data_IF_188645219337
#
_entry.id   IF_188645219337
#
_cell.length_a   1.000
_cell.length_b   1.000
_cell.length_c   1.000
_cell.angle_alpha   90.00
_cell.angle_beta   90.00
_cell.angle_gamma   90.00
#
_symmetry.space_group_name_H-M   'P 1'
#
loop_
_entity.id
_entity.type
_entity.pdbx_description
1 polymer ?
#
# COMPACT_ATOMS: atom_id res chain seq x y z
N UNK A 1 5.12 -37.18 -19.64
CA UNK A 1 4.91 -35.68 -18.91
C UNK A 1 6.05 -34.90 -18.30
N UNK A 2 6.85 -34.46 -19.01
CA UNK A 2 8.18 -33.97 -18.77
C UNK A 2 7.66 -33.11 -16.82
N UNK A 3 8.26 -32.77 -15.75
CA UNK A 3 8.02 -32.11 -15.00
C UNK A 3 9.32 -31.28 -14.99
N UNK A 4 8.46 -29.60 -15.57
CA UNK A 4 9.63 -28.85 -16.19
C UNK A 4 9.46 -28.04 -14.06
N UNK A 5 10.56 -28.41 -13.68
CA UNK A 5 10.61 -27.95 -12.21
C UNK A 5 11.78 -27.06 -12.74
N UNK A 6 10.93 -25.67 -12.41
CA UNK A 6 12.06 -24.51 -12.88
C UNK A 6 12.48 -24.49 -11.58
N UNK A 7 14.44 -24.48 -11.62
CA UNK A 7 14.86 -23.83 -10.62
C UNK A 7 14.97 -22.34 -9.82
N UNK A 8 14.01 -22.71 -8.57
CA UNK A 8 13.82 -20.77 -8.14
C UNK A 8 15.51 -20.74 -7.54
N UNK A 9 15.97 -20.25 -8.48
CA UNK A 9 17.67 -19.49 -7.97
C UNK A 9 17.32 -19.05 -6.90
N UNK A 10 17.97 -19.56 -5.71
CA UNK A 10 18.22 -18.82 -4.74
C UNK A 10 19.46 -18.38 -4.60
N UNK A 11 19.96 -17.39 -5.30
CA UNK A 11 20.81 -16.50 -5.74
C UNK A 11 21.09 -15.63 -4.39
N UNK A 12 21.74 -15.72 -3.88
CA UNK A 12 21.38 -14.55 -2.32
C UNK A 12 20.88 -13.11 -3.04
N UNK A 13 19.99 -13.19 -2.31
CA UNK A 13 19.10 -11.60 -2.59
C UNK A 13 19.95 -10.62 -1.59
N UNK A 14 20.99 -9.69 -2.34
CA UNK A 14 20.87 -8.87 -1.09
C UNK A 14 19.69 -8.47 -0.14
N UNK A 15 20.56 -8.14 1.38
CA UNK A 15 19.50 -7.94 2.42
C UNK A 15 18.38 -6.85 2.26
N UNK A 16 17.80 -6.82 1.17
CA UNK A 16 17.03 -5.78 0.63
C UNK A 16 15.63 -6.62 1.98
N UNK A 17 15.87 -5.58 3.24
CA UNK A 17 15.20 -6.68 4.40
C UNK A 17 13.87 -5.60 4.14
N UNK A 18 12.53 -6.67 3.84
CA UNK A 18 11.56 -5.97 3.07
C UNK A 18 11.10 -5.27 4.66
N UNK A 19 11.17 -3.87 4.35
CA UNK A 19 10.36 -3.12 4.94
C UNK A 19 9.59 -2.41 4.11
N UNK A 20 8.78 -1.33 5.21
CA UNK A 20 7.65 0.03 4.25
C UNK A 20 8.81 1.04 3.89
N UNK A 21 9.81 1.30 4.33
CA UNK A 21 10.57 2.12 3.53
C UNK A 21 10.87 1.88 2.73
N UNK A 22 10.88 0.62 1.91
CA UNK A 22 11.22 -0.02 0.85
C UNK A 22 10.01 0.34 -0.40
N UNK A 23 8.93 0.57 0.38
CA UNK A 23 7.68 0.23 -0.49
C UNK A 23 7.56 1.43 -1.68
N UNK A 24 8.35 2.80 -1.34
CA UNK A 24 8.10 3.70 -2.40
C UNK A 24 10.17 4.00 -2.95
N UNK A 25 10.09 4.14 -4.09
CA UNK A 25 11.55 4.24 -4.73
C UNK A 25 11.97 5.67 -4.72
N UNK A 26 13.25 5.97 -3.88
CA UNK A 26 13.44 7.08 -3.44
C UNK A 26 13.80 8.06 -4.27
N UNK A 27 14.16 7.59 -5.72
CA UNK A 27 14.46 8.20 -6.65
C UNK A 27 13.29 8.66 -7.46
N UNK A 28 12.42 7.88 -7.95
CA UNK A 28 11.26 8.23 -8.77
C UNK A 28 9.70 8.70 -8.27
N UNK A 29 9.64 8.03 -7.01
CA UNK A 29 8.83 8.10 -6.04
C UNK A 29 7.73 6.94 -6.23
N UNK A 30 8.09 5.81 -7.30
CA UNK A 30 7.37 4.66 -7.64
C UNK A 30 7.02 3.93 -6.76
N UNK A 31 5.86 3.42 -6.65
CA UNK A 31 5.67 2.14 -5.86
C UNK A 31 6.11 0.60 -6.35
N UNK A 32 6.73 0.15 -5.23
CA UNK A 32 7.66 -1.19 -5.58
C UNK A 32 6.81 -2.28 -5.16
N UNK A 33 5.92 -2.67 -6.47
CA UNK A 33 4.61 -3.74 -6.12
C UNK A 33 4.98 -5.27 -5.51
N UNK A 34 6.15 -5.31 -5.75
CA UNK A 34 6.86 -6.54 -4.88
C UNK A 34 7.39 -6.76 -3.81
N UNK A 35 7.81 -5.54 -3.36
CA UNK A 35 8.15 -5.27 -2.01
C UNK A 35 6.55 -5.05 -1.02
N UNK A 36 5.23 -4.68 -1.65
CA UNK A 36 3.69 -4.67 -1.25
C UNK A 36 3.20 -5.88 -0.79
N UNK A 37 3.53 -6.71 -1.79
CA UNK A 37 3.06 -8.20 -1.98
C UNK A 37 4.19 -9.48 -0.90
N UNK A 38 5.40 -9.08 -0.86
CA UNK A 38 6.40 -9.19 0.33
C UNK A 38 5.64 -9.07 1.57
N UNK A 39 5.84 -7.83 1.80
CA UNK A 39 5.27 -7.75 2.93
C UNK A 39 3.79 -7.95 3.31
N UNK A 40 2.60 -8.25 2.50
CA UNK A 40 1.41 -8.62 2.67
C UNK A 40 1.54 -10.23 3.11
N UNK A 41 2.23 -11.36 2.05
CA UNK A 41 2.75 -12.49 2.54
C UNK A 41 3.05 -12.70 3.95
N UNK A 42 4.50 -12.00 4.43
CA UNK A 42 4.69 -11.78 5.40
C UNK A 42 3.72 -11.59 6.85
N UNK A 43 2.99 -10.48 6.79
CA UNK A 43 1.74 -10.55 7.35
C UNK A 43 1.26 -11.48 7.37
N UNK A 44 0.87 -12.17 6.34
CA UNK A 44 0.04 -13.19 6.70
C UNK A 44 -0.17 -13.94 7.09
N UNK A 45 1.06 -15.12 6.67
CA UNK A 45 1.50 -15.77 7.45
C UNK A 45 1.97 -15.37 8.90
N UNK A 46 2.07 -14.31 9.56
CA UNK A 46 2.54 -14.04 11.12
C UNK A 46 0.91 -14.00 11.62
N UNK A 47 0.38 -13.64 11.23
CA UNK A 47 -1.31 -13.14 11.74
C UNK A 47 -2.03 -14.49 11.36
N UNK A 48 -2.31 -15.38 10.28
CA UNK A 48 -2.85 -16.25 9.88
C UNK A 48 -2.35 -17.89 10.14
N UNK A 49 -0.86 -17.78 9.59
CA UNK A 49 -0.01 -19.04 9.54
C UNK A 49 -0.73 -19.59 8.15
N UNK A 50 -1.52 -18.82 7.15
CA UNK A 50 -1.49 -19.29 5.57
C UNK A 50 -1.45 -17.85 4.30
N UNK A 51 -1.30 -18.21 3.35
CA UNK A 51 -1.36 -17.27 2.19
C UNK A 51 -2.92 -17.77 1.14
N UNK A 52 -3.93 -17.42 2.29
CA UNK A 52 -5.10 -17.44 1.77
C UNK A 52 -5.69 -16.00 0.87
N UNK A 53 -6.49 -16.12 -0.34
CA UNK A 53 -6.95 -14.98 -0.64
C UNK A 53 -7.38 -13.74 0.12
N UNK A 54 -8.30 -14.08 1.31
CA UNK A 54 -9.04 -13.69 2.12
C UNK A 54 -8.08 -12.99 3.49
N UNK A 55 -7.20 -14.34 3.39
CA UNK A 55 -5.54 -12.97 4.70
C UNK A 55 -4.74 -12.50 3.98
N UNK A 56 -4.69 -12.68 2.36
CA UNK A 56 -3.74 -11.43 1.83
C UNK A 56 -4.81 -10.12 1.64
N UNK A 57 -5.87 -10.37 1.00
CA UNK A 57 -6.60 -8.95 1.28
C UNK A 57 -6.32 -8.18 2.47
N UNK A 58 -6.71 -8.74 3.67
CA UNK A 58 -6.48 -8.20 4.84
C UNK A 58 -5.34 -7.68 5.43
N UNK A 59 -4.05 -8.16 5.09
CA UNK A 59 -2.60 -8.14 5.04
C UNK A 59 -2.58 -6.76 4.24
N UNK A 60 -2.87 -6.64 3.38
CA UNK A 60 -2.70 -5.46 2.03
C UNK A 60 -3.02 -4.18 2.59
N UNK A 61 -4.54 -4.13 3.19
CA UNK A 61 -4.85 -2.99 4.07
C UNK A 61 -4.05 -2.54 4.84
N UNK A 62 -3.06 -3.30 5.18
CA UNK A 62 -2.31 -2.52 6.54
C UNK A 62 -1.20 -1.64 6.05
N UNK A 63 -0.78 -2.30 4.86
CA UNK A 63 0.19 -1.48 4.01
C UNK A 63 -0.60 -0.14 3.23
N UNK A 64 -1.71 -0.20 2.22
CA UNK A 64 -2.06 0.32 1.58
C UNK A 64 -2.15 1.52 1.86
N UNK A 65 -2.46 1.83 3.10
CA UNK A 65 -3.10 3.60 3.67
C UNK A 65 -1.53 4.48 3.89
N UNK A 66 -0.86 3.53 3.84
CA UNK A 66 1.00 4.17 4.01
C UNK A 66 1.40 4.07 2.59
N UNK A 67 1.02 3.91 1.17
CA UNK A 67 1.32 4.23 0.23
C UNK A 67 1.13 6.10 -0.55
N UNK A 68 -0.43 6.39 -0.34
CA UNK A 68 -0.31 7.74 -0.42
C UNK A 68 0.40 8.82 -0.10
N UNK A 69 0.56 8.41 1.92
CA UNK A 69 1.48 9.05 2.60
C UNK A 69 2.91 9.23 2.49
N UNK A 70 3.23 7.75 2.19
CA UNK A 70 4.64 8.02 1.72
C UNK A 70 5.11 8.94 -0.02
N UNK A 71 4.20 8.26 -0.95
CA UNK A 71 4.28 9.39 -1.98
C UNK A 71 4.27 11.05 -1.91
N UNK A 72 3.10 11.32 -0.88
CA UNK A 72 2.97 12.57 -0.61
C UNK A 72 4.96 13.45 0.26
N UNK A 73 5.07 12.59 1.01
CA UNK A 73 6.32 12.82 1.20
C UNK A 73 7.26 12.94 0.56
N UNK A 74 7.36 11.71 -0.17
CA UNK A 74 8.24 12.08 -1.56
C UNK A 74 8.35 13.14 -2.01
N UNK A 75 6.98 13.83 -2.55
CA UNK A 75 6.90 14.48 -3.47
C UNK A 75 7.26 16.35 -2.92
N UNK A 76 6.74 16.05 -1.53
CA UNK A 76 6.92 17.42 -0.76
C UNK A 76 8.75 17.53 -0.65
N UNK A 77 9.60 16.63 -0.48
CA UNK A 77 10.77 16.83 -0.22
C UNK A 77 12.01 16.86 -2.03
N UNK A 78 11.14 16.72 -2.72
CA UNK A 78 11.54 17.00 -4.36
C UNK A 78 10.83 18.33 -4.70
N UNK A 79 9.57 18.96 -4.08
CA UNK A 79 9.12 20.18 -4.56
C UNK A 79 8.02 20.48 -5.22
N UNK A 80 7.53 19.08 -5.73
CA UNK A 80 6.82 18.65 -6.44
C UNK A 80 4.57 18.90 -5.75
N UNK A 81 4.45 19.43 -6.50
CA UNK A 81 3.05 19.44 -6.14
C UNK A 81 2.06 18.54 -5.40
N UNK A 82 1.65 19.14 -4.15
CA UNK A 82 0.58 18.20 -3.26
C UNK A 82 -0.31 18.40 -3.75
N UNK A 83 -1.49 17.81 -4.29
CA UNK A 83 -2.60 18.42 -4.23
C UNK A 83 -3.53 18.05 -3.04
N UNK A 84 -3.24 18.84 -2.03
CA UNK A 84 -3.91 18.51 -0.33
C UNK A 84 -5.21 19.11 -0.85
N UNK A 85 -6.20 17.75 -1.36
CA UNK A 85 -7.81 17.82 -1.20
C UNK A 85 -8.14 18.36 0.74
N UNK A 86 -8.29 19.66 0.92
CA UNK A 86 -8.74 20.06 1.95
C UNK A 86 -10.22 18.85 1.97
N UNK A 87 -10.11 18.54 3.08
CA UNK A 87 -11.43 17.52 3.47
C UNK A 87 -11.97 18.59 4.39
N UNK A 88 -12.49 19.35 4.53
CA UNK A 88 -13.40 20.54 4.86
C UNK A 88 -14.23 19.42 5.94
N UNK A 89 -13.99 19.13 7.13
CA UNK A 89 -15.13 18.57 7.84
C UNK A 89 -16.48 19.05 7.67
N UNK A 90 -17.38 18.50 7.08
CA UNK A 90 -18.83 18.57 6.89
C UNK A 90 -19.26 19.99 7.54
N UNK A 91 -19.30 21.09 7.67
CA UNK A 91 -19.95 22.15 8.01
C UNK A 91 -21.24 22.03 8.87
N UNK A 92 -21.33 22.75 9.74
CA UNK A 92 -22.49 22.47 10.85
C UNK A 92 -23.68 22.04 9.88
N UNK A 93 -24.52 21.53 10.88
CA UNK A 93 -25.78 20.62 9.95
C UNK A 93 -26.40 22.26 9.27
N UNK A 94 -26.81 22.30 8.24
CA UNK A 94 -27.37 23.41 8.45
C UNK A 94 -28.55 23.38 8.52
N UNK A 95 -29.19 24.17 9.67
CA UNK A 95 -30.61 24.10 10.26
C UNK A 95 -30.81 24.98 9.26
N UNK A 96 -32.09 24.54 8.17
CA UNK A 96 -33.01 25.30 7.71
C UNK A 96 -33.20 24.90 6.26
N UNK A 97 -33.15 24.06 5.53
CA UNK A 97 -33.41 23.36 4.44
C UNK A 97 -34.47 22.23 4.53
N UNK A 98 -35.78 22.16 4.71
CA UNK A 98 -36.98 22.28 3.88
C UNK A 98 -36.90 22.07 2.72
N UNK A 99 -37.42 20.18 2.38
CA UNK A 99 -37.76 20.19 1.13
C UNK A 99 -37.35 19.52 0.42
N UNK A 100 -37.84 18.37 -0.71
CA UNK A 100 -38.95 17.13 -0.91
C UNK A 100 -39.06 16.37 -1.77
N UNK A 101 -39.98 15.46 -1.90
CA UNK A 101 -39.97 14.58 -3.13
C UNK A 101 -38.72 14.49 -3.93
N UNK A 102 -38.06 13.13 -4.30
CA UNK A 102 -39.21 11.93 -4.94
C UNK A 102 -38.65 10.50 -4.13
#
# INVERSE_FOLDING_TARGET
>A
MSKNTFPVNGGAMPAATLTVRNLVDKQTGEVRMWVLKGLARREAMRTWGEITPRSLRASIRLYADMIPEMQCAWRQRHGLPVAMTTVIPYGNARDGVRRSAF
#
